data_IF_509109989514
#
_entry.id   IF_509109989514
#
_cell.length_a   1.000
_cell.length_b   1.000
_cell.length_c   1.000
_cell.angle_alpha   90.00
_cell.angle_beta   90.00
_cell.angle_gamma   90.00
#
_symmetry.space_group_name_H-M   'P 1'
#
loop_
_entity.id
_entity.type
_entity.pdbx_description
1 polymer ?
#
# COMPACT_ATOMS: atom_id res chain seq x y z
N UNK A 1 -77.76 32.18 -2.99
CA UNK A 1 -76.70 31.52 -3.13
C UNK A 1 -75.55 31.72 -2.04
N UNK A 2 -75.44 31.74 -0.86
CA UNK A 2 -74.03 32.18 -0.05
C UNK A 2 -74.16 30.67 0.98
N UNK A 3 -72.77 30.45 0.66
CA UNK A 3 -72.16 29.02 1.38
C UNK A 3 -71.98 29.61 2.99
N UNK A 4 -72.64 28.87 4.23
CA UNK A 4 -72.02 29.13 5.19
C UNK A 4 -71.18 28.19 5.42
N UNK A 5 -69.19 28.39 5.19
CA UNK A 5 -68.30 27.95 5.17
C UNK A 5 -67.87 27.16 7.32
N UNK A 6 -68.63 26.29 7.61
CA UNK A 6 -68.06 25.94 9.00
C UNK A 6 -66.67 25.86 9.13
N UNK A 7 -65.66 26.74 9.46
CA UNK A 7 -64.40 25.90 9.66
C UNK A 7 -64.22 24.90 11.07
N UNK A 8 -64.44 24.21 11.01
CA UNK A 8 -63.93 23.39 12.07
C UNK A 8 -62.47 23.48 12.63
N UNK A 9 -62.39 24.30 13.41
CA UNK A 9 -61.12 24.04 13.82
C UNK A 9 -60.33 22.60 14.63
N UNK A 10 -59.44 22.42 14.33
CA UNK A 10 -58.94 21.03 14.45
C UNK A 10 -58.42 21.44 16.06
N UNK A 11 -59.29 20.88 16.83
CA UNK A 11 -58.42 20.51 18.61
C UNK A 11 -57.58 19.85 18.15
N UNK A 12 -56.33 20.30 17.35
CA UNK A 12 -54.69 19.84 17.87
C UNK A 12 -54.22 20.04 19.78
N UNK A 13 -55.25 19.34 20.34
CA UNK A 13 -54.54 18.53 21.72
C UNK A 13 -52.86 18.90 21.38
N UNK A 14 -51.84 19.04 21.67
CA UNK A 14 -50.76 18.77 21.22
C UNK A 14 -50.56 17.82 22.90
N UNK A 15 -50.51 16.55 22.54
CA UNK A 15 -50.03 15.67 23.55
C UNK A 15 -48.36 15.66 23.55
N UNK A 16 -48.18 16.79 23.96
CA UNK A 16 -46.19 16.83 23.94
C UNK A 16 -46.21 15.93 25.19
N UNK A 17 -46.82 15.80 26.54
CA UNK A 17 -46.58 14.67 27.25
C UNK A 17 -46.35 13.00 26.49
N UNK A 18 -47.06 13.16 25.76
CA UNK A 18 -46.78 11.41 25.73
C UNK A 18 -45.73 10.64 24.40
N UNK A 19 -45.12 12.12 24.04
CA UNK A 19 -43.33 11.76 23.34
C UNK A 19 -42.22 11.98 24.29
N UNK A 20 -42.52 12.58 25.57
CA UNK A 20 -41.51 12.16 26.35
C UNK A 20 -41.27 11.51 27.96
N UNK A 21 -42.23 10.57 27.85
CA UNK A 21 -42.59 9.78 28.65
C UNK A 21 -42.07 8.40 28.45
N UNK A 22 -41.67 7.74 27.06
CA UNK A 22 -40.66 6.81 26.33
C UNK A 22 -39.38 7.31 26.80
N UNK A 23 -39.11 8.80 26.74
CA UNK A 23 -37.40 8.59 27.37
C UNK A 23 -36.89 8.86 28.81
N UNK A 24 -37.97 8.12 29.77
CA UNK A 24 -37.78 8.27 31.04
C UNK A 24 -37.98 6.85 31.36
N UNK A 25 -37.88 5.69 30.34
CA UNK A 25 -37.97 4.48 31.22
C UNK A 25 -36.53 3.94 31.21
N UNK A 26 -36.53 3.65 32.46
CA UNK A 26 -35.03 3.66 32.98
C UNK A 26 -34.29 2.41 32.73
N UNK A 27 -33.26 3.10 31.40
CA UNK A 27 -32.08 2.51 30.70
C UNK A 27 -31.54 2.06 31.37
N UNK A 28 -31.57 0.44 31.90
CA UNK A 28 -30.86 -0.38 32.66
C UNK A 28 -28.89 0.56 32.80
N UNK A 29 -28.69 0.34 33.81
CA UNK A 29 -27.09 0.26 33.99
C UNK A 29 -26.38 -0.40 32.81
N UNK A 30 -26.69 -1.58 32.42
CA UNK A 30 -26.21 -2.37 31.79
C UNK A 30 -25.63 -1.76 30.37
N UNK A 31 -27.46 -1.59 30.32
CA UNK A 31 -27.72 -1.21 28.59
C UNK A 31 -26.40 0.23 27.84
N UNK A 32 -26.71 1.09 29.01
CA UNK A 32 -26.05 2.38 28.87
C UNK A 32 -24.21 1.89 29.19
N UNK A 33 -24.07 0.92 29.55
CA UNK A 33 -22.28 -0.01 29.75
C UNK A 33 -22.05 -0.35 28.60
N UNK A 34 -23.04 -1.61 27.82
CA UNK A 34 -22.79 -1.99 26.86
C UNK A 34 -22.60 -0.81 25.55
N UNK A 35 -23.20 0.10 25.48
CA UNK A 35 -23.34 1.02 24.41
C UNK A 35 -21.32 1.85 24.66
N UNK A 36 -21.01 2.08 25.95
CA UNK A 36 -20.11 2.92 25.95
C UNK A 36 -19.02 1.82 25.71
N UNK A 37 -19.24 1.14 25.78
CA UNK A 37 -17.55 -0.62 25.80
C UNK A 37 -17.73 -0.59 24.30
N UNK A 38 -19.02 -0.99 23.53
CA UNK A 38 -19.45 -1.17 21.81
C UNK A 38 -19.12 0.45 21.05
N UNK A 39 -19.04 1.55 21.92
CA UNK A 39 -18.75 2.78 21.39
C UNK A 39 -17.38 2.72 21.37
N UNK A 40 -16.32 2.30 22.56
CA UNK A 40 -15.37 2.46 22.68
C UNK A 40 -14.01 1.65 22.00
N UNK A 41 -15.01 0.39 21.88
CA UNK A 41 -14.48 -0.89 21.23
C UNK A 41 -14.20 -0.08 19.43
N UNK A 42 -15.28 0.12 19.00
CA UNK A 42 -15.42 0.44 17.83
C UNK A 42 -14.47 1.69 17.34
N UNK A 43 -13.59 2.73 18.20
CA UNK A 43 -13.03 4.08 18.21
C UNK A 43 -11.56 3.19 18.50
N UNK A 44 -11.68 2.44 19.06
CA UNK A 44 -10.20 1.69 19.23
C UNK A 44 -10.18 0.51 17.53
N UNK A 45 -10.78 -0.10 17.19
CA UNK A 45 -10.80 -0.28 16.35
C UNK A 45 -10.40 0.50 14.53
N UNK A 46 -11.00 1.54 15.65
CA UNK A 46 -10.54 2.76 14.45
C UNK A 46 -9.47 3.03 14.03
N UNK A 47 -8.51 3.22 15.38
CA UNK A 47 -7.62 3.82 15.68
C UNK A 47 -6.32 2.52 14.99
N UNK A 48 -6.93 1.13 15.13
CA UNK A 48 -6.02 0.20 14.84
C UNK A 48 -5.71 -0.04 13.19
N UNK A 49 -7.15 0.02 12.93
CA UNK A 49 -7.16 0.36 11.30
C UNK A 49 -6.34 1.45 10.43
N UNK A 50 -6.34 2.46 11.16
CA UNK A 50 -5.27 3.25 10.58
C UNK A 50 -4.53 3.08 10.74
N UNK A 51 -3.62 2.93 11.69
CA UNK A 51 -2.16 2.54 12.15
C UNK A 51 -1.65 1.64 11.53
N UNK A 52 -2.52 0.37 10.79
CA UNK A 52 -2.03 -0.77 10.54
C UNK A 52 -2.28 -0.48 8.89
N UNK A 53 -3.35 0.92 8.24
CA UNK A 53 -2.96 0.85 6.87
C UNK A 53 -1.89 1.85 6.52
N UNK A 54 -1.29 2.76 7.28
CA UNK A 54 -0.27 3.09 7.08
C UNK A 54 1.08 2.65 7.21
N UNK A 55 1.38 1.52 7.99
CA UNK A 55 2.02 0.49 8.12
C UNK A 55 2.18 -0.26 7.16
N UNK A 56 0.81 -0.60 6.10
CA UNK A 56 0.84 -1.59 5.02
C UNK A 56 1.10 -0.61 4.04
N UNK A 57 0.76 0.52 3.93
CA UNK A 57 1.23 1.57 2.75
C UNK A 57 3.02 1.82 2.77
N UNK A 58 3.09 1.93 4.08
CA UNK A 58 4.80 2.24 4.13
C UNK A 58 5.71 0.82 3.70
N UNK A 59 5.50 0.11 4.06
CA UNK A 59 6.12 -1.87 3.60
C UNK A 59 5.90 -2.08 2.23
N UNK A 60 4.15 -1.45 1.39
CA UNK A 60 4.57 -1.76 0.37
C UNK A 60 5.30 -0.86 -0.73
N UNK A 61 5.06 0.77 -0.66
CA UNK A 61 5.72 1.72 -0.72
C UNK A 61 7.63 1.06 -1.04
N UNK A 62 8.21 0.39 0.15
CA UNK A 62 10.13 -0.56 0.38
C UNK A 62 9.56 -1.59 -0.54
N UNK A 63 8.61 -2.11 -0.75
CA UNK A 63 8.62 -3.40 -1.38
C UNK A 63 8.99 -2.80 -3.30
N UNK A 64 7.93 -2.11 -3.55
CA UNK A 64 7.85 -1.72 -4.80
C UNK A 64 9.11 -0.88 -5.30
N UNK A 65 9.67 -0.25 -4.45
CA UNK A 65 11.06 0.38 -4.38
C UNK A 65 11.94 -0.60 -4.89
N UNK A 66 12.49 -1.35 -4.22
CA UNK A 66 13.29 -2.74 -4.12
C UNK A 66 13.23 -3.90 -4.96
N UNK A 67 11.96 -3.98 -5.69
CA UNK A 67 11.41 -4.48 -6.61
C UNK A 67 12.03 -4.20 -7.97
N UNK A 68 11.74 -2.27 -8.35
CA UNK A 68 12.34 -1.61 -9.35
C UNK A 68 13.65 -2.19 -9.10
N UNK A 69 14.44 -1.42 -8.25
CA UNK A 69 15.92 -1.40 -7.95
C UNK A 69 16.46 -2.69 -8.35
N UNK A 70 15.59 -4.07 -7.66
CA UNK A 70 16.46 -5.30 -8.17
C UNK A 70 16.19 -5.40 -9.66
N UNK A 71 15.03 -5.36 -10.34
CA UNK A 71 14.74 -5.08 -11.43
C UNK A 71 15.89 -4.76 -12.62
N UNK A 72 16.44 -3.44 -12.20
CA UNK A 72 17.18 -2.71 -13.02
C UNK A 72 18.83 -3.56 -12.53
N UNK A 73 19.31 -3.61 -11.37
CA UNK A 73 20.29 -3.60 -11.45
C UNK A 73 20.96 -5.29 -11.97
N UNK A 74 19.31 -6.30 -12.21
CA UNK A 74 19.67 -7.61 -12.89
C UNK A 74 19.63 -7.06 -14.63
N UNK A 75 19.43 -6.27 -14.85
CA UNK A 75 19.48 -5.64 -16.13
C UNK A 75 21.13 -4.51 -16.50
N UNK A 76 21.32 -4.23 -15.56
CA UNK A 76 22.45 -3.50 -15.80
C UNK A 76 23.82 -4.86 -15.60
N UNK A 77 23.50 -6.17 -15.00
CA UNK A 77 24.42 -7.01 -14.75
C UNK A 77 24.79 -7.51 -15.83
N UNK A 78 23.41 -7.96 -16.31
CA UNK A 78 23.55 -8.71 -17.82
C UNK A 78 24.20 -8.25 -18.91
N UNK A 79 23.55 -6.66 -19.15
CA UNK A 79 24.50 -5.85 -20.03
C UNK A 79 26.38 -6.04 -19.72
N UNK A 80 26.52 -5.91 -18.47
CA UNK A 80 27.62 -5.62 -18.00
C UNK A 80 28.57 -7.18 -18.31
N UNK A 81 28.02 -8.61 -18.29
CA UNK A 81 28.61 -9.68 -18.41
C UNK A 81 28.41 -9.91 -19.66
N UNK A 82 27.48 -9.24 -20.68
CA UNK A 82 27.73 -9.37 -22.26
C UNK A 82 28.74 -8.34 -22.57
N UNK A 83 29.08 -7.07 -22.09
CA UNK A 83 30.18 -6.40 -22.48
C UNK A 83 31.45 -6.80 -22.22
N UNK A 84 31.79 -7.41 -21.22
CA UNK A 84 32.99 -8.38 -20.67
C UNK A 84 33.38 -9.28 -21.33
N UNK A 85 32.40 -10.14 -21.57
CA UNK A 85 32.36 -11.40 -22.72
C UNK A 85 32.92 -11.23 -24.56
N UNK A 86 31.76 -9.79 -24.85
CA UNK A 86 32.69 -9.02 -25.38
C UNK A 86 33.99 -8.62 -25.49
N UNK A 87 34.18 -7.94 -24.36
CA UNK A 87 35.80 -6.97 -23.84
C UNK A 87 36.95 -8.49 -24.26
N UNK A 88 36.44 -9.56 -23.04
CA UNK A 88 37.54 -10.16 -23.23
C UNK A 88 37.43 -11.85 -24.57
N UNK A 89 36.35 -11.05 -25.16
CA UNK A 89 36.88 -12.30 -26.78
C UNK A 89 37.32 -12.35 -27.36
N UNK A 90 38.39 -13.68 -27.93
CA UNK A 90 39.71 -13.49 -28.24
C UNK A 90 40.24 -12.58 -29.25
N UNK A 91 38.87 -12.61 -30.39
CA UNK A 91 38.82 -11.55 -31.34
C UNK A 91 39.28 -10.00 -30.79
N UNK A 92 38.66 -9.49 -29.78
CA UNK A 92 39.01 -7.85 -29.40
C UNK A 92 39.74 -8.12 -28.93
N UNK A 93 40.59 -9.46 -28.04
CA UNK A 93 42.10 -9.11 -27.50
C UNK A 93 43.05 -9.51 -28.34
N UNK A 94 42.91 -10.20 -29.22
CA UNK A 94 44.02 -10.13 -30.07
C UNK A 94 44.01 -9.12 -31.30
N UNK A 95 42.91 -8.44 -31.64
CA UNK A 95 42.78 -6.95 -32.24
C UNK A 95 43.79 -6.07 -31.17
N UNK A 96 43.14 -5.59 -30.37
CA UNK A 96 44.02 -4.42 -29.12
C UNK A 96 45.33 -5.28 -28.84
N UNK A 97 45.74 -6.54 -28.81
CA UNK A 97 47.33 -6.95 -28.98
C UNK A 97 48.00 -6.29 -30.04
N UNK A 98 47.20 -6.49 -31.59
CA UNK A 98 48.13 -5.71 -32.54
C UNK A 98 48.17 -4.49 -32.71
N UNK A 99 46.84 -3.81 -31.96
CA UNK A 99 47.23 -2.61 -31.83
C UNK A 99 48.51 -1.97 -31.22
N UNK A 100 48.75 -2.89 -29.94
CA UNK A 100 49.72 -2.65 -28.77
C UNK A 100 50.82 -2.92 -29.27
N UNK A 101 51.12 -3.69 -30.79
CA UNK A 101 52.53 -3.92 -30.89
C UNK A 101 52.95 -5.71 -30.42
N UNK A 102 51.78 -6.29 -29.98
CA UNK A 102 52.01 -7.36 -29.11
C UNK A 102 52.14 -8.16 -30.13
N UNK A 103 53.14 -9.67 -30.10
CA UNK A 103 52.94 -10.75 -30.88
C UNK A 103 51.99 -11.44 -30.25
N UNK A 104 51.10 -12.32 -31.34
CA UNK A 104 49.79 -13.33 -31.01
C UNK A 104 50.23 -14.52 -30.14
N UNK A 105 50.06 -14.82 -29.27
CA UNK A 105 50.73 -15.91 -28.56
C UNK A 105 51.08 -17.29 -29.04
N UNK A 106 51.95 -18.03 -28.77
CA UNK A 106 52.33 -19.46 -29.05
C UNK A 106 52.29 -20.33 -28.28
N UNK A 107 52.19 -21.54 -28.47
CA UNK A 107 51.70 -22.62 -27.68
C UNK A 107 53.03 -23.03 -26.27
N UNK A 108 54.32 -21.89 -26.44
CA UNK A 108 55.67 -21.80 -25.70
C UNK A 108 54.89 -20.76 -23.99
N UNK A 109 53.87 -20.09 -24.62
CA UNK A 109 53.61 -18.53 -23.68
C UNK A 109 52.66 -19.24 -23.03
N UNK A 110 51.76 -20.17 -23.24
CA UNK A 110 50.60 -20.78 -22.41
C UNK A 110 51.59 -21.92 -21.09
N UNK A 111 51.02 -21.20 -20.26
CA UNK A 111 51.25 -22.09 -18.64
C UNK A 111 50.43 -22.50 -18.53
N UNK A 112 50.40 -24.40 -18.38
CA UNK A 112 49.59 -25.20 -18.36
C UNK A 112 49.46 -25.68 -17.11
N UNK A 113 48.78 -25.61 -16.25
CA UNK A 113 48.35 -26.31 -14.98
C UNK A 113 48.37 -27.90 -15.20
N UNK A 114 49.47 -28.28 -14.70
CA UNK A 114 49.20 -29.80 -14.57
C UNK A 114 48.38 -30.50 -13.19
#
# INVERSE_FOLDING_TARGET
MQGKVYTVKPGVTYNAQVRREREAEKVPFKERLMDMVETSLLIFLSIVFLVSTVAVAYKSLVYFKMKFDKKGLAIEQSQLEQELKRLTSREVVLEKAKQLGLRPPQESDFIRLK
#
